data_IF_384299269356
#
_entry.id   IF_384299269356
#
_cell.length_a   1.000
_cell.length_b   1.000
_cell.length_c   1.000
_cell.angle_alpha   90.00
_cell.angle_beta   90.00
_cell.angle_gamma   90.00
#
_symmetry.space_group_name_H-M   'P 1'
#
loop_
_entity.id
_entity.type
_entity.pdbx_description
1 polymer ?
#
# COMPACT_ATOMS: atom_id res chain seq x y z
N UNK A 1 4.39 -12.17 -37.56
CA UNK A 1 3.11 -12.68 -38.24
C UNK A 1 3.15 -11.93 -39.55
N UNK A 2 3.83 -10.24 -39.64
CA UNK A 2 4.08 -9.27 -40.40
C UNK A 2 4.83 -9.59 -41.38
N UNK A 3 6.06 -10.14 -40.90
CA UNK A 3 7.05 -10.92 -41.87
C UNK A 3 7.03 -11.92 -42.11
N UNK A 4 5.71 -13.22 -41.97
CA UNK A 4 5.70 -13.73 -42.87
C UNK A 4 4.34 -13.94 -43.98
N UNK A 5 3.72 -12.74 -44.24
CA UNK A 5 2.82 -12.30 -45.34
C UNK A 5 3.88 -11.45 -46.10
N UNK A 6 5.31 -11.34 -45.85
CA UNK A 6 5.81 -10.32 -47.32
C UNK A 6 6.60 -11.88 -47.94
N UNK A 7 6.49 -13.40 -47.41
CA UNK A 7 7.04 -14.41 -48.15
C UNK A 7 6.65 -14.55 -49.35
N UNK A 8 7.13 -14.47 -50.97
CA UNK A 8 6.95 -14.59 -51.98
C UNK A 8 6.62 -15.99 -52.55
N UNK A 9 7.65 -16.80 -51.52
CA UNK A 9 7.37 -18.37 -51.97
C UNK A 9 7.66 -19.15 -50.64
N UNK A 10 7.30 -20.75 -50.71
CA UNK A 10 7.77 -21.27 -49.88
C UNK A 10 9.47 -21.45 -49.06
N UNK A 11 9.91 -21.46 -50.50
CA UNK A 11 11.38 -21.43 -50.23
C UNK A 11 11.70 -19.62 -48.42
N UNK A 12 11.16 -18.73 -49.35
CA UNK A 12 11.51 -17.76 -48.48
C UNK A 12 11.01 -17.85 -47.29
N UNK A 13 9.86 -18.38 -47.06
CA UNK A 13 8.89 -18.93 -45.81
C UNK A 13 9.76 -19.78 -44.81
N UNK A 14 10.53 -21.09 -45.66
CA UNK A 14 11.29 -21.64 -44.63
C UNK A 14 12.61 -21.29 -43.91
N UNK A 15 13.35 -20.15 -45.19
CA UNK A 15 14.22 -20.02 -44.60
C UNK A 15 13.88 -18.69 -43.76
N UNK A 16 13.04 -17.72 -43.78
CA UNK A 16 12.65 -16.69 -42.29
C UNK A 16 12.34 -17.22 -41.42
N UNK A 17 11.59 -18.99 -41.20
CA UNK A 17 11.52 -19.58 -40.43
C UNK A 17 12.58 -20.54 -39.44
N UNK A 18 13.65 -20.63 -40.16
CA UNK A 18 14.91 -21.19 -39.73
C UNK A 18 15.69 -19.71 -39.03
N UNK A 19 15.03 -18.59 -39.51
CA UNK A 19 15.99 -17.15 -38.45
C UNK A 19 15.54 -17.05 -37.73
N UNK A 20 13.98 -17.30 -37.31
CA UNK A 20 13.48 -16.84 -36.44
C UNK A 20 14.01 -17.73 -34.98
N UNK A 21 14.43 -16.99 -33.49
CA UNK A 21 14.99 -17.27 -32.67
C UNK A 21 14.20 -18.72 -31.74
N UNK A 22 15.16 -19.19 -32.24
CA UNK A 22 14.51 -20.45 -31.08
C UNK A 22 14.44 -20.62 -29.59
N UNK A 23 12.84 -20.43 -29.33
CA UNK A 23 12.94 -20.49 -27.84
C UNK A 23 11.92 -19.52 -27.31
N UNK A 24 11.02 -19.16 -26.14
CA UNK A 24 10.45 -18.21 -26.12
C UNK A 24 10.96 -16.56 -25.60
N UNK A 25 12.39 -16.59 -24.87
CA UNK A 25 13.02 -15.51 -24.32
C UNK A 25 13.60 -14.97 -25.86
N UNK A 26 14.47 -15.62 -26.82
CA UNK A 26 14.48 -15.29 -28.21
C UNK A 26 13.61 -14.13 -28.94
N UNK A 27 12.34 -14.63 -28.73
CA UNK A 27 11.68 -14.21 -29.40
C UNK A 27 11.01 -12.92 -28.82
N UNK A 28 10.87 -12.40 -27.35
CA UNK A 28 11.06 -11.03 -27.08
C UNK A 28 12.23 -10.57 -26.83
N UNK A 29 13.32 -11.11 -27.49
CA UNK A 29 14.59 -10.48 -27.27
C UNK A 29 14.48 -9.44 -28.39
N UNK A 30 13.92 -10.28 -29.40
CA UNK A 30 13.66 -9.81 -30.94
C UNK A 30 12.96 -8.50 -30.75
N UNK A 31 11.82 -8.58 -29.93
CA UNK A 31 10.96 -7.47 -29.95
C UNK A 31 10.89 -6.56 -29.32
N UNK A 32 11.96 -6.44 -27.71
CA UNK A 32 12.65 -5.43 -27.28
C UNK A 32 13.79 -4.65 -27.98
N UNK A 33 14.85 -5.72 -28.69
CA UNK A 33 15.17 -4.84 -29.58
C UNK A 33 14.45 -3.63 -30.49
N UNK A 34 13.51 -3.95 -31.28
CA UNK A 34 12.31 -3.49 -32.10
C UNK A 34 12.44 -2.18 -31.01
N UNK A 35 11.65 -2.28 -29.99
CA UNK A 35 11.54 -1.33 -29.17
C UNK A 35 12.45 -0.35 -28.62
N UNK A 36 13.74 -1.09 -28.12
CA UNK A 36 15.15 -0.46 -27.91
C UNK A 36 15.43 0.67 -29.17
N UNK A 37 15.38 0.07 -30.34
CA UNK A 37 15.49 0.78 -31.91
C UNK A 37 14.75 1.90 -32.23
N UNK A 38 13.42 2.50 -31.23
CA UNK A 38 12.68 3.18 -31.49
C UNK A 38 13.55 4.63 -31.12
N UNK A 39 12.79 6.05 -31.75
CA UNK A 39 13.58 7.45 -31.09
C UNK A 39 12.90 7.12 -29.35
N UNK A 40 14.11 7.99 -29.04
CA UNK A 40 14.06 7.92 -27.13
C UNK A 40 12.72 8.17 -26.65
N UNK A 41 11.89 9.21 -27.24
CA UNK A 41 10.63 9.40 -26.46
C UNK A 41 9.43 8.26 -26.91
N UNK A 42 9.85 7.74 -27.84
CA UNK A 42 8.57 6.58 -28.04
C UNK A 42 9.17 5.26 -26.92
N UNK A 43 10.24 4.90 -27.10
CA UNK A 43 11.35 4.22 -26.40
C UNK A 43 10.53 4.10 -25.12
N UNK A 44 10.91 5.46 -24.29
CA UNK A 44 10.63 5.70 -22.57
C UNK A 44 8.66 5.79 -22.57
N UNK A 45 8.10 6.01 -23.44
CA UNK A 45 6.85 5.77 -23.52
C UNK A 45 6.99 4.31 -23.09
N UNK A 46 7.40 3.10 -23.78
CA UNK A 46 7.00 1.60 -24.59
C UNK A 46 7.87 1.21 -23.06
N UNK A 47 8.93 1.66 -22.69
CA UNK A 47 9.52 0.86 -21.34
C UNK A 47 8.56 1.39 -20.02
N UNK A 48 8.19 2.41 -19.84
CA UNK A 48 7.25 2.67 -18.42
C UNK A 48 5.86 2.09 -18.28
N UNK A 49 5.35 2.02 -20.18
CA UNK A 49 3.96 1.26 -20.23
C UNK A 49 4.44 -0.37 -19.46
N UNK A 50 5.22 -1.06 -20.36
CA UNK A 50 5.84 -1.96 -19.71
C UNK A 50 6.02 -2.41 -18.58
N UNK A 51 6.96 -1.51 -17.66
CA UNK A 51 7.02 -1.82 -15.90
C UNK A 51 5.49 -1.62 -15.04
N UNK A 52 4.51 -0.83 -15.69
CA UNK A 52 3.62 -0.55 -14.79
C UNK A 52 2.39 -2.08 -15.26
N UNK A 53 3.23 -2.73 -17.02
CA UNK A 53 1.80 -3.73 -16.91
C UNK A 53 2.73 -5.09 -16.10
N UNK A 54 3.81 -4.97 -15.78
CA UNK A 54 4.55 -6.04 -15.21
C UNK A 54 4.87 -5.95 -13.56
N UNK A 55 4.65 -4.45 -13.05
CA UNK A 55 5.35 -4.11 -11.39
C UNK A 55 4.29 -3.77 -11.12
N UNK A 56 2.80 -3.74 -11.85
CA UNK A 56 1.95 -3.43 -10.95
C UNK A 56 1.36 -4.74 -10.25
N UNK A 57 0.78 -4.28 -8.88
CA UNK A 57 0.04 -5.60 -8.17
C UNK A 57 -1.20 -6.09 -8.82
N UNK A 58 -1.84 -4.73 -9.18
CA UNK A 58 -2.98 -5.85 -10.24
C UNK A 58 -3.35 -5.31 -11.96
N UNK A 59 -3.72 -5.66 -12.53
CA UNK A 59 -4.24 -5.56 -13.86
C UNK A 59 -4.60 -4.05 -13.79
N UNK A 60 -4.04 -2.89 -14.64
CA UNK A 60 -4.55 -1.57 -14.60
C UNK A 60 -5.23 -1.33 -15.96
N UNK A 61 -6.39 -0.41 -15.69
CA UNK A 61 -7.31 0.07 -16.74
C UNK A 61 -6.31 1.38 -17.51
N UNK A 62 -6.91 1.49 -18.76
CA UNK A 62 -6.19 2.31 -19.97
C UNK A 62 -5.94 3.72 -19.32
N UNK A 63 -6.64 4.07 -18.68
CA UNK A 63 -6.82 5.30 -18.19
C UNK A 63 -6.07 5.24 -16.89
N UNK A 64 -5.59 4.32 -15.83
CA UNK A 64 -4.74 4.01 -14.52
C UNK A 64 -3.67 4.32 -15.27
N UNK A 65 -3.28 3.68 -16.68
CA UNK A 65 -1.95 3.79 -17.38
C UNK A 65 -1.83 4.74 -17.44
N UNK A 66 -2.44 5.64 -18.73
CA UNK A 66 -2.19 6.95 -18.96
C UNK A 66 -1.98 8.26 -18.44
N UNK A 67 -2.42 7.71 -16.83
CA UNK A 67 -2.58 8.70 -16.09
C UNK A 67 -0.77 8.99 -15.09
N UNK A 68 -0.64 7.51 -15.09
CA UNK A 68 0.72 7.20 -14.82
C UNK A 68 1.87 7.79 -15.98
N UNK A 69 1.69 7.70 -17.10
CA UNK A 69 2.56 7.98 -18.05
C UNK A 69 2.70 9.73 -18.10
N UNK A 70 1.33 10.11 -17.66
CA UNK A 70 1.57 11.67 -17.83
C UNK A 70 2.51 12.70 -16.85
N UNK A 71 2.93 11.63 -16.17
CA UNK A 71 4.36 11.84 -14.73
C UNK A 71 5.57 12.04 -15.59
N UNK A 72 6.11 13.07 -15.74
CA UNK A 72 7.73 13.24 -16.49
C UNK A 72 8.48 12.18 -15.70
N UNK A 73 9.15 11.48 -16.12
CA UNK A 73 10.48 10.29 -16.13
C UNK A 73 11.42 10.92 -15.07
N UNK A 74 11.86 11.80 -15.48
CA UNK A 74 12.89 11.94 -14.52
C UNK A 74 12.56 13.57 -13.26
N UNK A 75 11.76 14.05 -13.66
CA UNK A 75 11.33 15.40 -12.90
C UNK A 75 10.12 14.92 -11.59
N UNK A 76 9.57 14.03 -12.14
CA UNK A 76 8.70 13.13 -11.37
C UNK A 76 7.67 14.05 -11.17
N UNK A 77 7.11 15.29 -11.91
CA UNK A 77 6.34 16.62 -11.98
C UNK A 77 5.02 15.75 -13.49
N UNK A 78 3.87 16.10 -12.63
CA UNK A 78 2.56 15.57 -13.00
C UNK A 78 1.87 16.67 -14.26
N UNK A 79 2.47 16.31 -16.17
CA UNK A 79 1.27 17.57 -16.71
C UNK A 79 0.24 16.61 -17.79
N UNK A 80 -0.97 17.12 -17.39
CA UNK A 80 -1.37 16.78 -18.08
C UNK A 80 -1.90 16.67 -19.75
N UNK A 81 -1.33 17.61 -20.36
CA UNK A 81 -0.45 17.67 -21.34
C UNK A 81 0.29 16.44 -22.05
N UNK A 82 0.87 15.86 -21.00
CA UNK A 82 1.72 14.69 -21.34
C UNK A 82 0.98 13.17 -21.47
N UNK A 83 -0.38 13.11 -21.44
CA UNK A 83 -1.40 12.62 -21.17
C UNK A 83 -1.43 11.95 -22.76
N UNK A 84 -0.63 10.47 -23.02
CA UNK A 84 -0.77 9.81 -24.19
C UNK A 84 -1.64 9.38 -24.60
N UNK A 85 -1.58 9.45 -26.34
CA UNK A 85 -2.90 8.76 -26.99
C UNK A 85 -2.65 7.15 -26.71
N UNK A 86 -3.77 6.84 -26.90
CA UNK A 86 -3.87 5.09 -27.02
C UNK A 86 -3.11 4.40 -27.87
N UNK A 87 -3.15 4.91 -28.96
CA UNK A 87 -2.15 4.70 -30.43
C UNK A 87 -1.04 5.05 -30.23
N UNK A 88 -0.79 5.43 -29.64
CA UNK A 88 1.17 6.14 -29.07
C UNK A 88 1.50 4.84 -28.59
N UNK A 89 0.64 4.72 -27.15
CA UNK A 89 0.74 3.85 -26.24
C UNK A 89 1.13 1.91 -26.83
N UNK A 90 -0.12 1.83 -27.60
CA UNK A 90 0.37 0.61 -28.21
C UNK A 90 0.80 0.43 -29.09
N UNK A 91 1.30 1.24 -29.81
CA UNK A 91 2.35 0.92 -31.19
C UNK A 91 3.49 1.57 -30.59
N UNK A 92 4.19 1.94 -29.43
CA UNK A 92 5.18 1.83 -28.91
C UNK A 92 6.03 0.57 -27.92
N UNK A 93 4.64 -0.56 -27.84
CA UNK A 93 5.05 -1.38 -27.41
C UNK A 93 4.99 -2.41 -28.37
N UNK A 94 5.41 -2.37 -29.77
CA UNK A 94 5.31 -2.85 -30.80
C UNK A 94 4.94 -4.52 -30.44
N UNK A 95 3.82 -4.28 -30.60
CA UNK A 95 2.83 -6.08 -30.34
C UNK A 95 3.00 -6.99 -28.79
N UNK A 96 3.66 -6.12 -27.95
CA UNK A 96 3.65 -6.56 -26.48
C UNK A 96 2.40 -6.58 -26.20
N UNK A 97 1.57 -5.61 -25.89
CA UNK A 97 0.47 -5.16 -25.87
C UNK A 97 -0.81 -5.15 -26.33
N UNK A 98 -1.98 -5.40 -25.59
CA UNK A 98 -3.04 -5.11 -26.30
C UNK A 98 -3.93 -4.29 -25.13
N UNK A 99 -4.56 -3.67 -25.73
CA UNK A 99 -6.01 -3.54 -25.25
C UNK A 99 -7.21 -4.49 -24.98
N UNK A 100 -7.99 -5.23 -23.72
CA UNK A 100 -8.66 -5.80 -23.11
C UNK A 100 -10.42 -5.14 -23.64
N UNK A 101 -11.03 -5.31 -24.74
CA UNK A 101 -12.30 -4.37 -24.94
C UNK A 101 -13.18 -4.30 -24.17
N UNK A 102 -13.41 -5.25 -23.27
CA UNK A 102 -14.82 -5.55 -22.38
C UNK A 102 -14.30 -4.70 -21.28
N UNK A 103 -12.79 -4.96 -20.38
CA UNK A 103 -12.71 -4.52 -19.07
C UNK A 103 -11.55 -3.11 -19.39
N UNK A 104 -11.63 -3.15 -20.33
CA UNK A 104 -10.20 -1.70 -20.70
C UNK A 104 -8.82 -1.66 -19.97
N UNK A 105 -8.74 -3.05 -19.97
CA UNK A 105 -7.16 -3.19 -19.23
C UNK A 105 -6.14 -3.39 -19.94
N UNK A 106 -5.37 -2.90 -20.19
CA UNK A 106 -3.76 -3.09 -21.12
C UNK A 106 -3.27 -4.49 -20.23
N UNK A 107 -2.79 -5.30 -21.27
CA UNK A 107 -2.28 -6.20 -21.11
C UNK A 107 -1.34 -6.66 -21.63
N UNK A 108 -0.56 -7.93 -21.29
CA UNK A 108 0.49 -8.62 -22.20
C UNK A 108 0.00 -9.35 -23.26
N UNK A 109 0.18 -9.56 -24.58
CA UNK A 109 -0.65 -10.11 -25.63
C UNK A 109 -0.48 -12.05 -25.09
N UNK A 110 0.42 -11.96 -24.19
CA UNK A 110 0.71 -13.45 -24.24
C UNK A 110 0.98 -13.66 -22.57
N UNK A 111 0.86 -14.36 -21.35
CA UNK A 111 1.39 -14.88 -20.96
C UNK A 111 2.95 -14.88 -20.45
N UNK A 112 3.49 -15.45 -21.22
CA UNK A 112 4.77 -16.16 -20.73
C UNK A 112 5.95 -14.51 -21.11
N UNK A 113 5.17 -13.94 -21.40
CA UNK A 113 5.99 -12.45 -21.55
C UNK A 113 6.37 -11.46 -20.32
N UNK A 114 4.93 -12.24 -19.10
CA UNK A 114 5.29 -11.91 -18.20
C UNK A 114 6.73 -12.22 -17.17
N UNK A 115 6.93 -13.59 -17.15
CA UNK A 115 8.04 -14.27 -17.13
C UNK A 115 9.72 -13.67 -17.78
N UNK A 116 9.56 -13.33 -19.11
CA UNK A 116 10.78 -12.96 -19.60
C UNK A 116 10.90 -11.32 -19.57
N UNK A 117 9.93 -10.53 -19.47
CA UNK A 117 10.28 -8.94 -19.77
C UNK A 117 10.72 -8.24 -18.27
N UNK A 118 10.84 -8.83 -17.50
CA UNK A 118 11.22 -8.36 -15.79
C UNK A 118 12.92 -8.31 -15.98
N UNK A 119 13.35 -8.87 -16.24
CA UNK A 119 14.85 -8.59 -17.01
C UNK A 119 15.43 -7.59 -17.81
N UNK A 120 14.43 -7.73 -18.86
CA UNK A 120 15.07 -6.55 -19.90
C UNK A 120 14.77 -4.89 -19.34
N UNK A 121 13.42 -4.87 -18.83
CA UNK A 121 13.25 -3.74 -17.80
C UNK A 121 14.44 -3.58 -16.58
N UNK A 122 14.68 -4.11 -15.91
CA UNK A 122 15.37 -4.12 -15.28
C UNK A 122 16.76 -3.51 -14.82
N UNK A 123 17.34 -3.98 -16.84
CA UNK A 123 18.43 -3.68 -17.26
C UNK A 123 18.11 -2.12 -17.39
N UNK A 124 17.41 -1.30 -17.90
CA UNK A 124 17.09 0.07 -17.95
C UNK A 124 16.79 0.86 -16.82
N UNK A 125 15.75 0.30 -16.02
CA UNK A 125 15.53 0.77 -14.64
C UNK A 125 15.00 -0.02 -13.89
N UNK A 126 16.42 0.10 -13.06
CA UNK A 126 17.05 -0.95 -11.62
C UNK A 126 15.95 -1.04 -10.57
N UNK A 127 15.06 -0.12 -10.55
CA UNK A 127 14.22 -0.06 -9.53
C UNK A 127 13.20 0.38 -9.78
N UNK A 128 12.25 -0.40 -10.64
CA UNK A 128 11.19 -0.47 -11.04
C UNK A 128 9.74 -0.03 -9.70
N UNK A 129 9.67 -0.31 -8.62
CA UNK A 129 8.88 -0.08 -7.67
C UNK A 129 9.11 1.64 -7.03
N UNK A 130 10.15 1.81 -7.40
CA UNK A 130 10.46 3.24 -7.36
C UNK A 130 10.08 4.30 -7.56
N UNK A 131 10.30 3.94 -9.46
CA UNK A 131 9.42 4.69 -10.07
C UNK A 131 8.13 4.59 -10.02
N UNK A 132 7.20 3.58 -9.60
CA UNK A 132 5.84 3.36 -9.58
C UNK A 132 5.50 4.21 -7.92
N UNK A 133 6.30 4.22 -7.02
CA UNK A 133 5.98 4.65 -5.65
C UNK A 133 6.04 6.26 -6.13
N UNK A 134 7.12 6.81 -6.78
CA UNK A 134 7.49 8.49 -7.21
C UNK A 134 5.82 8.78 -7.38
N UNK A 135 5.63 8.13 -8.83
CA UNK A 135 4.74 8.79 -9.34
C UNK A 135 3.80 8.83 -8.74
N UNK A 136 3.20 7.58 -8.40
CA UNK A 136 1.81 7.59 -7.24
C UNK A 136 1.87 8.97 -5.92
N UNK A 137 3.00 9.30 -5.24
CA UNK A 137 3.17 10.37 -4.88
C UNK A 137 2.99 11.57 -5.28
N UNK A 138 3.55 11.96 -6.13
CA UNK A 138 3.30 12.95 -6.95
C UNK A 138 1.84 13.16 -7.10
N UNK A 139 0.75 12.18 -8.31
CA UNK A 139 -0.51 11.90 -8.18
C UNK A 139 -0.56 12.07 -6.94
N UNK A 140 -0.63 11.99 -5.66
CA UNK A 140 -1.24 12.51 -4.41
C UNK A 140 -0.76 14.13 -4.96
N UNK A 141 0.54 14.26 -4.40
CA UNK A 141 0.53 16.17 -4.45
C UNK A 141 -0.31 16.87 -5.48
N UNK A 142 -0.50 16.35 -6.78
CA UNK A 142 -0.79 16.83 -7.78
C UNK A 142 -2.43 17.41 -7.49
N UNK A 143 -3.32 16.54 -6.85
CA UNK A 143 -4.21 16.31 -6.79
C UNK A 143 -5.00 17.07 -4.76
N UNK A 144 -3.69 17.64 -4.44
CA UNK A 144 -3.62 17.98 -3.14
C UNK A 144 -4.21 16.97 -2.12
N UNK A 145 -4.02 15.65 -2.05
CA UNK A 145 -4.42 14.89 -1.50
C UNK A 145 -3.99 14.90 -0.96
N UNK A 146 -4.58 14.96 0.70
CA UNK A 146 -4.14 15.04 2.00
C UNK A 146 -3.73 15.80 2.55
N UNK A 147 -3.56 17.17 1.80
CA UNK A 147 -3.68 18.63 2.49
C UNK A 147 -4.49 18.87 2.91
N UNK A 148 -6.12 18.79 2.73
CA UNK A 148 -6.65 19.53 2.97
C UNK A 148 -7.50 18.95 4.61
N UNK A 149 -7.73 20.00 4.71
CA UNK A 149 -8.59 19.69 6.70
C UNK A 149 -9.66 19.65 6.47
N UNK A 150 -10.40 20.07 5.45
CA UNK A 150 -12.33 20.56 5.17
C UNK A 150 -12.85 19.88 4.16
N UNK A 151 -12.20 18.57 3.94
CA UNK A 151 -12.55 17.69 2.46
C UNK A 151 -13.99 16.85 3.00
N UNK A 152 -15.57 17.31 2.49
CA UNK A 152 -16.19 16.37 3.15
C UNK A 152 -17.01 15.51 2.51
N UNK A 153 -17.67 14.78 2.93
CA UNK A 153 -18.00 13.10 2.16
C UNK A 153 -18.65 13.69 0.68
N UNK A 154 -18.94 14.98 0.62
CA UNK A 154 -19.21 15.18 -1.04
C UNK A 154 -18.39 15.43 -2.30
N UNK A 155 -17.16 16.00 -1.71
CA UNK A 155 -15.82 16.02 -1.98
C UNK A 155 -14.85 15.24 -2.56
N UNK A 156 -15.25 13.91 -1.74
CA UNK A 156 -14.97 12.88 -2.08
C UNK A 156 -15.75 11.51 -3.12
N UNK A 157 -17.27 12.59 -3.09
CA UNK A 157 -17.91 12.19 -4.02
C UNK A 157 -17.57 11.87 -5.19
N UNK A 158 -16.95 10.66 -5.45
CA UNK A 158 -16.48 9.65 -6.59
C UNK A 158 -17.04 10.13 -7.62
N UNK A 159 -15.56 10.79 -8.10
CA UNK A 159 -15.65 11.55 -9.69
C UNK A 159 -14.70 10.11 -10.21
N UNK A 160 -14.89 8.82 -10.43
CA UNK A 160 -14.13 7.91 -11.16
C UNK A 160 -13.30 8.57 -12.33
N UNK A 161 -13.67 9.20 -13.31
CA UNK A 161 -12.99 9.01 -14.17
C UNK A 161 -11.62 10.51 -14.59
N UNK A 162 -11.68 11.24 -13.24
CA UNK A 162 -10.68 12.01 -12.83
C UNK A 162 -9.28 11.58 -12.21
N UNK A 163 -9.47 10.34 -11.33
CA UNK A 163 -8.61 10.06 -10.22
C UNK A 163 -8.55 8.52 -10.07
N UNK A 164 -8.77 8.08 -11.21
CA UNK A 164 -8.58 6.70 -11.15
C UNK A 164 -7.42 6.01 -10.56
N UNK A 165 -6.12 6.52 -11.23
CA UNK A 165 -4.53 6.03 -10.93
C UNK A 165 -4.96 6.02 -9.39
N UNK A 166 -5.67 6.84 -8.23
CA UNK A 166 -5.10 7.31 -7.03
C UNK A 166 -5.77 6.45 -6.06
N UNK A 167 -7.12 5.48 -7.01
CA UNK A 167 -7.59 3.97 -6.05
C UNK A 167 -6.54 3.31 -5.53
N UNK A 168 -5.45 2.83 -7.62
CA UNK A 168 -4.55 1.75 -6.99
C UNK A 168 -3.27 2.31 -6.31
N UNK A 169 -3.22 3.93 -6.32
CA UNK A 169 -2.33 4.51 -5.17
C UNK A 169 -2.63 4.54 -3.73
N UNK A 170 -4.17 4.24 -2.96
CA UNK A 170 -4.28 4.07 -1.89
C UNK A 170 -3.75 2.84 -1.44
N UNK A 171 -4.10 1.73 -2.53
CA UNK A 171 -4.09 0.74 -2.04
C UNK A 171 -2.71 -0.30 -1.96
N UNK A 172 -1.80 0.52 -3.11
CA UNK A 172 -0.70 -0.45 -3.39
C UNK A 172 0.73 0.60 -3.22
N UNK A 173 0.70 1.92 -2.89
CA UNK A 173 1.68 2.98 -2.80
C UNK A 173 2.63 2.64 -1.86
N UNK A 174 1.88 1.81 -0.68
CA UNK A 174 3.07 1.70 0.34
C UNK A 174 3.87 0.00 0.23
N UNK A 175 2.98 -0.88 -0.56
CA UNK A 175 3.93 -1.73 -1.04
C UNK A 175 5.11 -1.76 -2.06
N UNK A 176 4.54 -0.74 -3.24
CA UNK A 176 5.94 -0.13 -3.90
C UNK A 176 6.56 0.50 -3.69
N UNK A 177 6.64 1.00 -2.22
CA UNK A 177 7.57 2.07 -1.02
C UNK A 177 8.21 1.24 -0.39
N UNK A 178 7.89 0.20 0.18
CA UNK A 178 8.33 -0.41 0.89
C UNK A 178 9.47 -1.64 -0.11
N UNK A 179 9.54 -1.93 -1.17
CA UNK A 179 10.39 -2.92 -2.06
C UNK A 179 11.28 -1.96 -2.77
N UNK A 180 11.10 -0.68 -2.37
CA UNK A 180 12.26 0.18 -3.05
C UNK A 180 13.13 1.29 -1.82
N UNK A 181 12.73 0.65 -0.48
CA UNK A 181 12.91 1.96 0.57
C UNK A 181 14.23 2.38 0.57
N UNK A 182 15.52 1.21 0.13
CA UNK A 182 16.60 2.00 0.01
C UNK A 182 17.39 2.29 -0.68
N UNK A 183 16.31 2.67 -1.96
CA UNK A 183 16.41 4.44 -2.48
C UNK A 183 16.23 5.18 -2.06
N UNK A 184 17.66 6.41 -1.76
CA UNK A 184 17.29 7.47 -0.52
C UNK A 184 16.30 8.48 -1.34
N UNK A 185 16.49 8.95 -2.76
CA UNK A 185 15.47 9.76 -3.45
C UNK A 185 14.24 9.27 -3.09
N UNK A 186 13.70 7.79 -3.14
CA UNK A 186 12.06 7.86 -2.50
C UNK A 186 12.05 7.92 -0.90
N UNK A 187 12.78 7.86 -0.66
CA UNK A 187 13.29 7.66 1.06
C UNK A 187 12.63 9.17 1.24
N UNK A 188 13.49 10.17 0.88
CA UNK A 188 13.44 11.16 1.03
C UNK A 188 12.16 11.95 0.42
N UNK A 189 11.57 11.67 -0.53
CA UNK A 189 9.97 11.94 -1.09
C UNK A 189 8.84 11.39 -0.58
N UNK A 190 9.27 10.49 0.08
CA UNK A 190 8.20 9.58 1.05
C UNK A 190 8.26 10.48 2.24
N UNK A 191 9.11 10.90 2.96
CA UNK A 191 9.04 11.36 4.03
C UNK A 191 8.63 12.76 3.73
N UNK A 192 8.93 13.59 2.65
CA UNK A 192 8.61 14.71 2.54
C UNK A 192 6.86 14.94 2.03
N UNK A 193 6.57 14.07 1.72
CA UNK A 193 5.09 13.56 1.14
C UNK A 193 4.00 13.26 2.44
N UNK A 194 4.90 12.24 3.38
CA UNK A 194 4.44 12.10 4.91
C UNK A 194 4.12 13.40 5.89
N UNK A 195 4.91 14.80 5.57
CA UNK A 195 5.23 15.87 6.53
C UNK A 195 4.00 16.56 5.44
N UNK A 196 3.65 16.36 4.88
CA UNK A 196 3.16 17.17 4.24
C UNK A 196 1.36 16.71 4.13
N UNK A 197 1.32 15.21 4.56
CA UNK A 197 0.07 15.08 4.54
C UNK A 197 -0.59 14.86 6.23
N UNK A 198 -1.38 16.29 6.14
CA UNK A 198 -1.66 16.27 7.80
C UNK A 198 -3.19 15.03 7.81
N UNK A 199 -4.21 14.95 6.74
CA UNK A 199 -5.81 14.65 6.66
C UNK A 199 -5.41 13.42 5.22
N UNK A 200 -5.02 12.19 5.26
CA UNK A 200 -4.85 11.21 4.58
C UNK A 200 -5.91 11.00 4.62
N UNK A 201 -7.15 10.70 3.45
CA UNK A 201 -8.49 10.11 3.24
C UNK A 201 -8.32 8.22 3.36
N UNK A 202 -9.00 7.73 4.22
CA UNK A 202 -9.49 6.41 4.44
C UNK A 202 -10.26 5.81 4.29
N UNK A 203 -11.54 5.33 3.21
CA UNK A 203 -11.85 5.04 2.84
C UNK A 203 -12.89 3.53 4.21
N UNK A 204 -14.18 3.96 4.94
CA UNK A 204 -15.12 3.21 5.34
C UNK A 204 -16.24 2.51 4.69
N UNK A 205 -16.60 1.89 5.46
CA UNK A 205 -17.98 0.98 5.38
C UNK A 205 -19.05 2.17 5.27
N UNK A 206 -19.05 3.11 6.16
CA UNK A 206 -19.85 3.91 6.22
C UNK A 206 -19.24 5.31 6.21
N UNK A 207 -18.34 6.30 5.50
CA UNK A 207 -18.17 7.63 5.53
C UNK A 207 -16.46 7.57 4.93
N UNK A 208 -15.72 8.64 5.70
CA UNK A 208 -14.00 8.29 5.34
C UNK A 208 -13.16 8.72 6.99
N UNK A 209 -12.19 8.15 6.77
CA UNK A 209 -11.62 8.58 8.06
C UNK A 209 -10.43 9.03 7.46
N UNK A 210 -10.28 10.30 7.99
CA UNK A 210 -8.77 10.64 7.96
C UNK A 210 -7.64 10.56 8.53
N UNK A 211 -6.33 10.36 8.08
CA UNK A 211 -5.38 9.84 8.62
C UNK A 211 -4.00 10.90 8.76
N UNK A 212 -3.49 11.11 9.49
CA UNK A 212 -1.83 11.79 9.89
C UNK A 212 -1.05 10.86 9.62
N UNK A 213 0.06 11.33 9.11
CA UNK A 213 1.39 10.88 8.76
C UNK A 213 1.64 9.57 9.91
N UNK A 214 1.96 9.44 10.36
CA UNK A 214 2.29 8.48 11.81
C UNK A 214 1.41 7.12 11.47
N UNK A 215 -0.02 7.52 11.47
CA UNK A 215 -1.25 6.37 10.94
C UNK A 215 -1.03 5.77 9.76
N UNK A 216 -0.14 6.60 8.74
CA UNK A 216 0.04 5.71 7.33
C UNK A 216 1.39 4.71 7.22
N UNK A 217 2.27 5.38 8.56
CA UNK A 217 3.49 4.61 8.54
C UNK A 217 2.90 3.06 8.80
N UNK A 218 1.65 3.03 9.66
CA UNK A 218 1.27 1.57 10.08
C UNK A 218 0.18 0.78 8.97
N UNK A 219 -0.25 1.43 8.33
CA UNK A 219 -1.27 1.37 7.08
C UNK A 219 -0.56 0.52 6.19
N UNK A 220 0.28 1.41 6.00
CA UNK A 220 1.28 1.06 4.56
C UNK A 220 2.55 0.23 5.08
N UNK A 221 2.51 -0.18 5.83
CA UNK A 221 3.68 -1.12 6.80
C UNK A 221 4.88 -0.54 6.64
N UNK A 222 4.94 0.62 6.35
CA UNK A 222 6.52 1.70 6.03
C UNK A 222 7.40 1.18 6.95
N UNK A 223 8.71 0.69 6.62
CA UNK A 223 9.59 0.98 7.55
C UNK A 223 10.46 2.23 8.69
N UNK A 224 10.60 1.27 9.60
CA UNK A 224 10.86 2.27 11.16
C UNK A 224 11.27 3.28 10.98
N UNK A 225 12.55 3.30 9.75
CA UNK A 225 13.48 4.56 9.55
C UNK A 225 12.27 6.06 9.20
N UNK A 226 11.42 5.32 8.46
CA UNK A 226 10.37 6.60 7.93
C UNK A 226 9.57 7.34 9.19
N UNK A 227 8.78 5.96 10.25
CA UNK A 227 8.69 6.67 11.74
C UNK A 227 9.62 7.50 12.16
N UNK A 228 10.35 7.28 12.31
CA UNK A 228 11.61 7.85 13.49
C UNK A 228 12.39 9.36 12.55
N UNK A 229 12.03 9.29 11.40
CA UNK A 229 11.96 10.76 10.72
C UNK A 229 10.88 11.54 10.66
N UNK A 230 10.00 10.93 11.07
CA UNK A 230 8.55 11.72 11.25
C UNK A 230 8.32 12.25 12.71
N UNK A 231 8.87 11.69 13.57
CA UNK A 231 8.34 11.67 15.16
C UNK A 231 8.82 12.88 15.96
N UNK A 232 10.23 13.76 15.12
CA UNK A 232 10.27 15.21 15.35
C UNK A 232 9.59 16.29 14.63
N UNK A 233 8.32 15.62 13.91
CA UNK A 233 7.86 17.03 13.23
C UNK A 233 6.31 16.66 13.51
N UNK A 234 5.80 15.70 13.92
CA UNK A 234 4.47 14.94 14.24
C UNK A 234 4.07 14.72 15.27
N UNK A 235 2.81 15.08 15.69
CA UNK A 235 2.47 14.97 17.12
C UNK A 235 2.26 13.32 17.29
N UNK A 236 2.91 12.81 18.24
CA UNK A 236 2.97 11.41 18.03
C UNK A 236 1.65 10.75 18.48
N UNK A 237 0.46 11.70 19.01
CA UNK A 237 -0.89 11.16 19.88
C UNK A 237 -1.80 11.59 19.39
N UNK A 238 -1.51 12.47 18.26
CA UNK A 238 -2.36 12.93 17.45
C UNK A 238 -3.44 12.02 16.70
N UNK A 239 -5.05 12.13 17.24
CA UNK A 239 -6.09 10.90 17.00
C UNK A 239 -6.68 11.17 15.68
N UNK A 240 -6.98 9.72 14.63
CA UNK A 240 -7.91 9.96 13.55
C UNK A 240 -8.74 10.63 13.69
N UNK A 241 -9.55 11.02 12.53
CA UNK A 241 -10.83 12.06 12.60
C UNK A 241 -12.29 11.15 13.35
N UNK A 242 -12.59 10.17 13.32
CA UNK A 242 -13.68 9.17 13.47
C UNK A 242 -13.88 8.78 14.51
N UNK A 243 -12.48 7.61 14.19
CA UNK A 243 -12.52 6.65 15.19
C UNK A 243 -11.71 7.20 16.86
N UNK A 244 -11.02 8.47 16.28
CA UNK A 244 -10.10 8.99 17.51
C UNK A 244 -9.05 7.75 17.88
N UNK A 245 -8.50 6.69 16.97
CA UNK A 245 -7.26 6.45 17.51
C UNK A 245 -6.17 6.88 17.29
N UNK A 246 -5.05 7.06 18.46
CA UNK A 246 -4.07 7.36 18.14
C UNK A 246 -2.68 6.78 17.41
N UNK A 247 -1.89 7.26 16.49
CA UNK A 247 -0.82 6.35 15.98
C UNK A 247 -0.54 5.24 16.63
N UNK A 248 -0.21 4.86 18.40
CA UNK A 248 -0.28 3.80 18.79
C UNK A 248 -1.81 2.56 18.73
N UNK A 249 -2.92 3.15 18.83
CA UNK A 249 -3.83 2.44 19.28
C UNK A 249 -4.33 2.05 17.63
N UNK A 250 -3.63 2.77 16.22
CA UNK A 250 -3.61 2.30 15.21
C UNK A 250 -3.01 1.57 14.44
N UNK A 251 -1.68 1.42 15.64
CA UNK A 251 -0.79 0.03 14.83
C UNK A 251 -0.71 -0.81 15.33
N UNK A 252 -1.43 -1.00 17.00
CA UNK A 252 -2.06 -1.86 17.63
C UNK A 252 -3.57 -2.56 16.72
N UNK A 253 -4.26 -1.82 16.13
CA UNK A 253 -5.37 -2.49 15.11
C UNK A 253 -4.88 -2.65 14.01
N UNK A 254 -3.92 -2.52 13.26
CA UNK A 254 -2.92 -2.53 12.20
C UNK A 254 -2.08 -4.04 12.37
N UNK A 255 -2.04 -4.62 13.57
CA UNK A 255 -1.03 -5.71 14.03
C UNK A 255 0.60 -5.20 13.46
N UNK A 256 0.70 -3.83 14.27
CA UNK A 256 2.22 -3.28 13.89
C UNK A 256 3.25 -3.59 14.67
N UNK A 257 3.72 -4.71 15.19
CA UNK A 257 4.58 -4.83 16.44
C UNK A 257 5.68 -4.05 16.34
N UNK A 258 6.66 -3.89 15.35
CA UNK A 258 7.85 -3.31 15.30
C UNK A 258 7.53 -1.46 15.65
N UNK A 259 6.28 -1.11 14.73
CA UNK A 259 5.64 -0.08 15.37
C UNK A 259 5.34 0.27 16.49
N UNK A 260 4.67 -0.09 17.05
CA UNK A 260 4.27 -0.18 18.71
C UNK A 260 5.69 -0.32 19.60
N UNK A 261 6.18 -0.85 19.24
CA UNK A 261 7.36 -1.13 20.05
C UNK A 261 8.33 0.09 20.25
N UNK A 262 8.42 0.88 18.63
CA UNK A 262 8.90 2.04 18.49
C UNK A 262 8.37 3.66 19.16
N UNK A 263 7.04 2.99 19.07
CA UNK A 263 6.05 4.29 19.95
C UNK A 263 6.38 3.86 21.35
N UNK A 264 6.14 3.02 21.69
CA UNK A 264 6.67 2.55 23.06
C UNK A 264 7.41 3.04 24.07
N UNK A 265 8.67 3.25 23.30
CA UNK A 265 9.46 3.76 23.52
C UNK A 265 10.04 5.00 23.41
N UNK A 266 9.23 6.07 22.57
CA UNK A 266 8.86 7.61 22.80
C UNK A 266 8.07 8.25 23.93
N UNK A 267 9.17 9.26 24.22
CA UNK A 267 8.61 10.06 25.37
C UNK A 267 7.44 10.59 25.00
N UNK A 268 6.50 10.52 26.13
CA UNK A 268 5.52 11.16 25.73
C UNK A 268 4.29 10.60 24.90
N UNK A 269 4.53 9.30 24.42
CA UNK A 269 3.33 8.49 24.12
C UNK A 269 2.18 7.95 24.89
N UNK A 270 1.19 8.49 24.94
CA UNK A 270 -0.03 8.09 26.03
C UNK A 270 -0.63 6.63 24.93
N UNK A 271 -0.10 5.80 26.55
CA UNK A 271 -0.01 4.30 26.03
C UNK A 271 -2.03 4.36 26.45
N UNK A 272 -2.88 5.05 27.31
CA UNK A 272 -3.76 4.97 27.62
C UNK A 272 -5.15 5.61 26.92
N UNK A 273 -4.51 6.67 25.86
CA UNK A 273 -5.27 7.26 25.23
C UNK A 273 -6.69 6.61 24.62
N UNK A 274 -7.90 6.83 24.72
CA UNK A 274 -9.43 6.36 24.89
C UNK A 274 -9.45 6.66 23.31
N UNK A 275 -9.92 6.07 22.10
CA UNK A 275 -10.68 5.90 21.09
C UNK A 275 -11.71 6.22 21.15
N UNK A 276 -13.07 6.55 19.89
CA UNK A 276 -14.05 7.07 20.31
C UNK A 276 -14.96 5.88 21.36
N UNK A 277 -14.85 4.72 21.26
CA UNK A 277 -15.33 3.84 22.42
C UNK A 277 -15.42 3.84 23.73
N UNK A 278 -14.68 4.91 23.88
CA UNK A 278 -13.76 4.57 24.89
C UNK A 278 -12.80 3.36 25.57
N UNK A 279 -11.83 2.63 24.41
CA UNK A 279 -11.23 1.51 24.75
C UNK A 279 -9.95 1.64 24.28
N UNK A 280 -8.93 1.67 25.14
CA UNK A 280 -7.42 1.66 25.37
C UNK A 280 -6.85 0.62 23.86
N UNK A 281 -5.77 1.13 24.10
CA UNK A 281 -4.62 0.13 23.29
C UNK A 281 -4.80 -1.29 23.40
N UNK A 282 -4.60 -1.36 24.54
CA UNK A 282 -5.07 -2.61 25.09
C UNK A 282 -6.30 -3.49 25.40
N UNK A 283 -7.21 -2.60 25.27
CA UNK A 283 -8.77 -3.40 24.73
C UNK A 283 -8.99 -3.66 23.72
N UNK A 284 -7.79 -3.26 22.35
CA UNK A 284 -7.85 -3.20 21.25
C UNK A 284 -7.14 -4.43 20.67
N UNK A 285 -6.08 -4.74 21.91
CA UNK A 285 -5.20 -6.05 21.31
C UNK A 285 -5.89 -7.44 21.86
N UNK A 286 -6.60 -7.12 23.29
CA UNK A 286 -7.31 -7.96 24.18
C UNK A 286 -8.67 -8.58 22.58
N UNK A 287 -9.19 -7.85 21.77
CA UNK A 287 -10.55 -8.07 21.03
C UNK A 287 -9.77 -9.19 19.59
N UNK A 288 -8.69 -8.40 19.10
CA UNK A 288 -7.64 -8.72 18.17
C UNK A 288 -6.92 -10.05 18.11
N UNK A 289 -7.21 -11.19 19.59
CA UNK A 289 -6.79 -12.23 19.95
C UNK A 289 -5.55 -12.42 19.30
N UNK A 290 -4.68 -11.30 19.83
CA UNK A 290 -2.85 -11.29 19.30
C UNK A 290 -2.33 -11.27 20.48
N UNK A 291 -1.91 -12.18 21.00
CA UNK A 291 -0.76 -12.53 22.12
C UNK A 291 0.13 -11.97 22.15
N UNK A 292 0.98 -11.78 21.23
CA UNK A 292 2.64 -11.24 21.03
C UNK A 292 2.04 -9.45 21.04
N UNK A 293 1.31 -8.99 21.03
CA UNK A 293 0.51 -7.82 20.62
C UNK A 293 0.28 -7.49 21.84
N UNK A 294 -0.99 -8.28 22.62
CA UNK A 294 -1.33 -8.01 23.80
C UNK A 294 0.37 -8.39 25.24
N UNK A 295 1.03 -9.19 24.98
CA UNK A 295 1.89 -9.14 25.93
C UNK A 295 2.39 -7.87 25.53
N UNK A 296 3.55 -7.11 24.64
CA UNK A 296 3.79 -6.30 24.70
C UNK A 296 3.40 -4.98 25.40
N UNK A 297 2.38 -4.92 25.36
CA UNK A 297 1.42 -3.69 25.92
C UNK A 297 1.14 -3.65 27.33
N UNK A 298 1.54 -5.02 27.77
CA UNK A 298 1.32 -5.63 29.06
C UNK A 298 2.72 -5.39 30.11
N UNK A 299 3.89 -5.31 29.30
CA UNK A 299 5.28 -5.23 29.73
C UNK A 299 5.36 -2.98 30.10
N UNK A 300 4.72 -2.52 29.12
CA UNK A 300 4.93 -1.33 29.17
C UNK A 300 4.45 -0.20 30.22
N UNK A 301 5.62 -0.06 31.27
CA UNK A 301 5.38 0.79 32.12
C UNK A 301 4.31 1.91 32.09
N UNK A 302 3.06 1.94 33.00
CA UNK A 302 1.79 2.95 32.87
C UNK A 302 0.66 2.16 32.22
N UNK A 303 0.75 1.03 31.92
CA UNK A 303 -0.49 0.83 30.78
C UNK A 303 -1.40 0.19 32.24
N UNK A 304 -2.88 0.71 31.93
CA UNK A 304 -4.27 0.97 32.80
C UNK A 304 -4.54 -0.60 31.99
N UNK A 305 -4.25 -1.60 33.05
CA UNK A 305 -4.84 -2.97 32.30
C UNK A 305 -6.26 -2.95 33.18
N UNK A 306 -6.75 -2.02 33.50
CA UNK A 306 -8.28 -2.40 34.57
C UNK A 306 -8.78 -0.97 33.78
N UNK A 307 -8.84 -0.08 32.84
CA UNK A 307 -9.20 0.99 32.15
C UNK A 307 -10.52 0.16 31.55
N UNK A 308 -11.75 0.94 31.69
CA UNK A 308 -13.01 0.82 31.45
C UNK A 308 -13.33 1.69 30.04
N UNK A 309 -14.10 0.80 29.17
CA UNK A 309 -14.66 1.56 27.69
C UNK A 309 -15.93 2.07 27.86
N UNK A 310 -16.18 2.48 27.19
CA UNK A 310 -18.03 3.10 27.50
C UNK A 310 -18.66 2.29 27.69
N UNK A 311 -18.56 1.23 27.69
CA UNK A 311 -19.86 0.08 28.03
C UNK A 311 -19.45 -1.22 29.54
N UNK A 312 -18.50 -0.11 29.92
CA UNK A 312 -17.85 -0.19 31.62
C UNK A 312 -17.13 -1.84 31.22
N UNK A 313 -16.59 -2.17 30.01
CA UNK A 313 -16.20 -3.67 29.98
C UNK A 313 -14.44 -3.35 29.90
N UNK A 314 -13.81 -4.30 30.64
CA UNK A 314 -12.26 -4.19 30.81
C UNK A 314 -11.63 -4.54 29.39
N UNK A 315 -9.98 -4.87 29.44
CA UNK A 315 -9.69 -5.34 28.16
C UNK A 315 -9.79 -7.16 28.50
N UNK A 316 -9.50 -7.25 30.06
CA UNK A 316 -9.47 -9.02 30.16
C UNK A 316 -11.19 -9.25 30.20
N UNK A 317 -11.94 -8.76 30.09
CA UNK A 317 -13.25 -8.96 29.66
C UNK A 317 -13.49 -9.59 28.37
N UNK A 318 -13.21 -8.54 27.75
CA UNK A 318 -13.20 -8.18 26.76
C UNK A 318 -12.61 -9.97 25.93
N UNK A 319 -10.96 -10.24 26.06
CA UNK A 319 -9.85 -11.27 25.94
C UNK A 319 -10.88 -12.35 26.49
N UNK A 320 -11.25 -12.37 27.34
CA UNK A 320 -12.06 -13.70 27.77
C UNK A 320 -13.40 -14.29 27.19
N UNK A 321 -13.62 -13.61 26.60
CA UNK A 321 -15.01 -13.22 25.61
C UNK A 321 -14.50 -14.03 23.88
N UNK A 322 -12.86 -13.64 24.09
CA UNK A 322 -12.34 -14.29 22.97
C UNK A 322 -11.75 -15.69 23.39
N UNK A 323 -11.26 -15.77 24.20
CA UNK A 323 -10.17 -16.86 24.53
C UNK A 323 -11.22 -17.80 25.28
N UNK A 324 -12.28 -18.20 25.11
CA UNK A 324 -13.30 -19.51 24.98
C UNK A 324 -12.16 -20.41 24.40
N UNK A 325 -11.48 -20.48 24.00
CA UNK A 325 -10.55 -21.25 22.61
C UNK A 325 -9.29 -21.33 23.31
N UNK A 326 -8.39 -20.63 24.20
CA UNK A 326 -7.15 -20.42 24.13
C UNK A 326 -7.08 -20.24 25.75
N UNK A 327 -5.47 -20.72 26.65
CA UNK A 327 -5.03 -20.21 27.81
C UNK A 327 -4.79 -19.08 27.39
N UNK A 328 -4.71 -18.13 28.69
CA UNK A 328 -3.89 -16.58 28.58
C UNK A 328 -2.59 -16.92 28.76
N UNK A 329 -1.94 -15.95 28.01
CA UNK A 329 -0.66 -15.47 28.19
C UNK A 329 0.28 -16.25 29.68
N UNK A 330 1.36 -16.74 29.49
CA UNK A 330 1.87 -17.33 30.74
C UNK A 330 2.80 -15.61 31.46
N UNK A 331 3.08 -14.69 31.18
CA UNK A 331 3.22 -13.52 31.24
C UNK A 331 1.81 -13.36 31.82
N UNK A 332 0.70 -13.14 31.75
CA UNK A 332 -0.63 -13.01 32.49
C UNK A 332 -0.24 -13.07 33.92
N UNK A 333 -0.03 -14.45 33.50
CA UNK A 333 -0.38 -15.49 35.12
C UNK A 333 0.82 -15.12 36.19
N UNK A 334 1.74 -14.19 35.83
CA UNK A 334 2.67 -13.64 36.90
C UNK A 334 2.47 -12.73 37.73
N UNK A 335 1.88 -11.71 37.34
CA UNK A 335 1.24 -10.65 38.06
C UNK A 335 0.12 -10.40 39.17
N UNK A 336 0.24 -10.38 40.19
CA UNK A 336 -0.39 -11.02 41.68
C UNK A 336 -2.09 -10.01 41.00
N UNK A 337 -1.47 -8.55 40.75
CA UNK A 337 -3.02 -7.90 40.38
C UNK A 337 -4.19 -8.79 39.35
N UNK A 338 -3.66 -9.59 38.66
CA UNK A 338 -4.50 -10.36 37.83
C UNK A 338 -5.41 -11.88 38.02
N UNK A 339 -4.72 -12.34 39.19
CA UNK A 339 -4.94 -13.37 39.86
C UNK A 339 -6.35 -13.50 40.62
N UNK A 340 -6.41 -12.31 41.37
CA UNK A 340 -7.86 -11.89 42.43
C UNK A 340 -9.04 -11.61 41.15
N UNK A 341 -8.44 -10.73 40.48
CA UNK A 341 -9.99 -10.43 39.63
C UNK A 341 -10.37 -11.20 38.58
N UNK A 342 -9.55 -11.96 37.89
CA UNK A 342 -9.65 -13.18 37.08
C UNK A 342 -10.23 -14.32 37.46
N UNK A 343 -10.06 -14.44 38.76
CA UNK A 343 -11.54 -15.35 39.47
C UNK A 343 -12.83 -14.56 39.90
N UNK A 344 -12.57 -13.59 40.13
CA UNK A 344 -13.97 -13.25 40.58
C UNK A 344 -14.92 -12.77 39.25
N UNK A 345 -14.15 -12.04 38.02
CA UNK A 345 -14.97 -11.87 37.23
C UNK A 345 -15.40 -13.29 36.36
N UNK A 346 -14.30 -14.52 36.33
CA UNK A 346 -14.83 -15.90 35.84
C UNK A 346 -15.98 -16.53 36.31
N UNK A 347 -16.47 -15.83 37.75
CA UNK A 347 -17.57 -16.92 38.66
C UNK A 347 -18.82 -16.66 38.49
N UNK A 348 -19.06 -14.89 37.38
CA UNK A 348 -20.15 -14.01 37.32
C UNK A 348 -20.63 -14.18 35.78
N UNK A 349 -19.28 -14.66 34.93
CA UNK A 349 -20.20 -14.56 34.07
C UNK A 349 -20.40 -15.83 33.49
N UNK A 350 -20.57 -17.18 34.45
CA UNK A 350 -21.35 -18.96 34.05
C UNK A 350 -22.61 -18.28 34.54
N UNK A 351 -23.95 -17.55 34.79
CA UNK A 351 -25.22 -17.73 35.03
C UNK A 351 -25.51 -17.50 33.73
N UNK A 352 -25.62 -18.95 32.55
CA UNK A 352 -26.37 -19.46 32.16
C UNK A 352 -28.20 -19.16 32.17
N UNK A 353 -28.75 -17.93 32.37
CA UNK A 353 -30.47 -18.48 32.23
C UNK A 353 -31.25 -19.63 31.76
N UNK A 354 -32.00 -20.40 31.89
CA UNK A 354 -32.36 -21.60 31.42
C UNK A 354 -33.25 -21.17 30.07
#
# INVERSE_FOLDING_TARGET
VEALRECTSIATLYDRLAQFPSGMEGMYAATIERVEAQPAEIRDLAMRTLLWIVFAERPLSFEEIQWALAVHPETYKYDERRVPHQKSILSSCCGLVELHPETNVLRLVHFTAKDALPSFILQRIPQPHAVIARTLIERFVSCNWGAQSTVTDEDYGYRPSQHTLLTYGIEYWGTHTRESIADEGLFRTTVDFLRSCNSFPMLLFRGVEFLGPLHLVSLFDLPINILDSLCSFCDINSPTSVRKLTPLAFAVTRNRLDVVKRLLHLDGTLVNAKDRDGRTPVHIAAEGDNEPMFSLLLECPGVDVNALDDDGTTPLSIGGRCCIRRPLPVAARGSPRWRSKARDELRWGWRILP
#
